data_IF_800946635863
#
_entry.id   IF_800946635863
#
_cell.length_a   1.000
_cell.length_b   1.000
_cell.length_c   1.000
_cell.angle_alpha   90.00
_cell.angle_beta   90.00
_cell.angle_gamma   90.00
#
_symmetry.space_group_name_H-M   'P 1'
#
loop_
_entity.id
_entity.type
_entity.pdbx_description
1 polymer ?
#
# COMPACT_ATOMS: atom_id res chain seq x y z
N UNK A 1 33.03 26.68 2.83
CA UNK A 1 31.83 27.17 3.37
C UNK A 1 30.91 25.92 2.53
N UNK A 2 30.82 24.95 2.84
CA UNK A 2 29.96 23.58 2.62
C UNK A 2 28.60 23.58 3.36
N UNK A 3 27.55 23.51 2.54
CA UNK A 3 26.07 23.13 2.82
C UNK A 3 26.40 21.34 2.29
N UNK A 4 26.12 20.16 2.20
CA UNK A 4 25.23 19.42 1.98
C UNK A 4 24.23 19.01 3.41
N UNK A 5 23.44 18.36 2.48
CA UNK A 5 21.72 18.12 3.01
C UNK A 5 22.07 17.15 4.60
N UNK A 6 21.31 17.45 5.62
CA UNK A 6 20.66 16.65 6.65
C UNK A 6 19.74 16.08 6.20
N UNK A 7 19.58 14.68 5.39
CA UNK A 7 18.60 13.78 5.44
C UNK A 7 18.91 12.81 6.18
N UNK A 8 18.70 13.49 7.56
CA UNK A 8 18.59 11.98 9.00
C UNK A 8 17.52 11.03 8.27
N UNK A 9 18.52 9.93 8.22
CA UNK A 9 16.98 8.74 8.30
C UNK A 9 16.42 8.54 9.27
N UNK A 10 15.02 8.91 9.09
CA UNK A 10 14.21 9.22 10.32
C UNK A 10 14.32 7.60 11.15
N UNK A 11 14.81 8.09 12.57
CA UNK A 11 15.02 7.18 13.61
C UNK A 11 13.56 6.07 13.95
N UNK A 12 12.78 6.07 13.03
CA UNK A 12 11.90 4.63 13.09
C UNK A 12 12.74 3.38 12.33
N UNK A 13 13.45 3.62 11.95
CA UNK A 13 14.22 2.27 11.34
C UNK A 13 15.00 1.41 12.19
N UNK A 14 15.06 2.03 14.08
CA UNK A 14 16.26 1.08 14.92
C UNK A 14 15.20 1.21 15.99
N UNK A 15 13.60 1.15 16.16
CA UNK A 15 12.84 1.09 17.13
C UNK A 15 12.30 -0.34 16.91
N UNK A 16 12.23 -0.76 15.84
CA UNK A 16 11.64 -1.95 15.79
C UNK A 16 12.58 -3.38 15.68
N UNK A 17 13.77 -3.18 15.53
CA UNK A 17 14.76 -4.51 15.88
C UNK A 17 14.78 -5.02 17.50
N UNK A 18 13.31 -4.79 17.93
CA UNK A 18 13.54 -5.10 19.24
C UNK A 18 12.88 -5.83 20.04
N UNK A 19 11.54 -6.38 19.33
CA UNK A 19 10.84 -7.38 19.71
C UNK A 19 9.96 -8.61 19.08
N UNK A 20 11.05 -9.59 18.44
CA UNK A 20 10.43 -10.52 17.66
C UNK A 20 9.30 -10.37 16.58
N UNK A 21 9.18 -11.30 15.60
CA UNK A 21 7.95 -12.09 15.41
C UNK A 21 8.47 -12.71 13.73
N UNK A 22 8.13 -13.52 13.59
CA UNK A 22 7.93 -14.22 12.18
C UNK A 22 6.61 -14.15 12.56
N UNK A 23 6.22 -13.46 11.03
CA UNK A 23 4.85 -12.97 10.41
C UNK A 23 4.19 -12.13 10.86
N UNK A 24 3.42 -11.41 10.21
CA UNK A 24 2.69 -10.11 10.07
C UNK A 24 3.65 -8.68 10.59
N UNK A 25 3.51 -7.55 9.68
CA UNK A 25 4.30 -6.47 9.58
C UNK A 25 2.90 -5.66 9.37
N UNK A 26 2.27 -5.79 11.12
CA UNK A 26 1.29 -5.28 11.39
C UNK A 26 1.52 -2.78 11.56
N UNK A 27 1.70 -2.58 10.77
CA UNK A 27 1.85 -1.43 10.46
C UNK A 27 0.20 -0.75 10.74
N UNK A 28 -0.21 -1.09 11.85
CA UNK A 28 -1.70 -0.20 12.55
C UNK A 28 -1.44 1.62 13.12
N UNK A 29 -1.85 2.32 11.98
CA UNK A 29 -2.15 3.40 12.15
C UNK A 29 -2.90 4.12 12.89
N UNK A 30 -3.63 3.24 14.24
CA UNK A 30 -4.53 3.65 15.06
C UNK A 30 -4.31 4.94 16.18
N UNK A 31 -3.51 6.38 15.46
CA UNK A 31 -3.35 7.37 16.00
C UNK A 31 -3.18 8.48 15.48
N UNK A 32 -3.08 9.58 15.77
CA UNK A 32 -3.39 10.91 15.09
C UNK A 32 -1.83 11.43 14.70
N UNK A 33 -0.82 10.51 15.29
CA UNK A 33 0.44 11.19 14.47
C UNK A 33 1.24 11.13 13.54
N UNK A 34 1.30 12.27 12.91
CA UNK A 34 2.42 13.06 12.05
C UNK A 34 2.92 12.29 11.02
N UNK A 35 2.74 12.26 10.49
CA UNK A 35 3.29 11.12 8.73
C UNK A 35 2.57 9.72 8.21
N UNK A 36 1.79 9.65 7.59
CA UNK A 36 0.86 8.83 7.00
C UNK A 36 1.99 7.73 5.92
N UNK A 37 1.81 6.54 6.22
CA UNK A 37 3.14 5.48 5.61
C UNK A 37 2.98 6.09 4.34
N UNK A 38 3.83 6.53 3.06
CA UNK A 38 3.87 6.66 1.57
C UNK A 38 4.70 5.54 0.62
N UNK A 39 4.75 6.32 -0.52
CA UNK A 39 5.36 5.47 -1.28
C UNK A 39 7.26 5.29 -1.41
N UNK A 40 7.55 6.00 -0.41
CA UNK A 40 9.01 6.05 -0.19
C UNK A 40 9.12 5.12 1.07
N UNK A 41 7.97 4.65 1.74
CA UNK A 41 8.48 4.09 3.08
C UNK A 41 7.89 2.23 2.21
N UNK A 42 6.73 2.42 1.04
CA UNK A 42 6.99 1.48 0.37
C UNK A 42 8.01 0.58 -0.21
N UNK A 43 9.03 1.64 -0.84
CA UNK A 43 10.20 1.42 -1.75
C UNK A 43 11.37 0.69 -0.53
N UNK A 44 11.29 1.15 0.54
CA UNK A 44 11.78 1.06 1.51
C UNK A 44 11.84 -0.89 1.48
N UNK A 45 10.50 -1.24 2.08
CA UNK A 45 9.58 -2.34 2.54
C UNK A 45 9.91 -3.39 1.12
N UNK A 46 9.67 -2.94 0.04
CA UNK A 46 10.34 -3.74 -0.95
C UNK A 46 11.77 -4.18 -1.10
N UNK A 47 12.24 -3.27 -0.78
CA UNK A 47 13.89 -3.78 -0.28
C UNK A 47 13.91 -5.22 0.40
N UNK A 48 12.63 -4.87 1.49
CA UNK A 48 13.25 -6.25 2.14
C UNK A 48 12.20 -7.43 1.88
N UNK A 49 12.99 -8.27 0.49
CA UNK A 49 12.43 -9.04 -0.42
C UNK A 49 11.59 -10.66 0.66
N UNK A 50 11.52 -10.46 2.07
CA UNK A 50 10.85 -11.86 2.50
C UNK A 50 9.77 -11.08 3.31
N UNK A 51 9.02 -10.02 2.98
CA UNK A 51 7.61 -9.37 3.17
C UNK A 51 6.61 -10.42 2.85
N UNK A 52 5.94 -11.40 3.75
CA UNK A 52 4.90 -11.89 3.07
C UNK A 52 3.19 -11.46 3.49
N UNK A 53 3.21 -10.28 4.83
CA UNK A 53 1.84 -9.80 5.18
C UNK A 53 2.00 -8.41 5.27
N UNK A 54 1.31 -7.59 4.84
CA UNK A 54 1.36 -5.89 5.07
C UNK A 54 -0.05 -5.19 5.36
N UNK A 55 -0.11 -4.62 6.37
CA UNK A 55 -0.73 -3.91 6.52
C UNK A 55 -1.03 -2.10 6.20
N UNK A 56 -1.37 -1.32 5.05
CA UNK A 56 -1.45 -0.32 4.64
C UNK A 56 -2.35 0.36 5.05
N UNK A 57 -3.19 0.30 5.59
CA UNK A 57 -4.35 0.86 5.68
C UNK A 57 -4.43 2.17 6.05
N UNK A 58 -5.44 3.24 5.91
CA UNK A 58 -4.83 4.33 6.04
C UNK A 58 -3.75 5.16 5.39
N UNK A 59 -3.13 4.04 4.58
CA UNK A 59 -1.76 4.95 4.66
C UNK A 59 -1.83 5.86 3.09
N UNK A 60 -1.24 6.70 2.81
CA UNK A 60 -1.31 8.26 1.61
C UNK A 60 0.06 7.44 0.27
N UNK A 61 -0.34 6.22 0.35
CA UNK A 61 0.45 5.84 -1.05
C UNK A 61 -0.31 5.75 -2.36
N UNK A 62 -0.37 6.07 -3.03
CA UNK A 62 -0.28 6.46 -4.70
C UNK A 62 0.16 5.00 -5.28
N UNK A 63 -0.59 5.06 -6.62
CA UNK A 63 -0.62 4.21 -7.81
C UNK A 63 1.14 4.12 -8.20
N UNK A 64 1.87 4.71 -7.85
CA UNK A 64 3.08 4.36 -7.65
C UNK A 64 3.59 2.86 -6.58
N UNK A 65 3.15 3.02 -5.98
CA UNK A 65 3.59 2.38 -4.83
C UNK A 65 2.85 0.94 -5.67
N UNK A 66 1.80 0.54 -5.83
CA UNK A 66 1.17 -0.63 -6.31
C UNK A 66 2.38 -1.50 -7.12
N UNK A 67 2.94 -0.59 -8.22
CA UNK A 67 3.74 -1.32 -8.67
C UNK A 67 4.80 -1.69 -8.29
N UNK A 68 5.38 -1.24 -7.35
CA UNK A 68 6.00 -1.94 -6.44
C UNK A 68 5.66 -3.36 -5.36
N UNK A 69 4.49 -2.61 -4.83
CA UNK A 69 3.70 -3.78 -4.32
C UNK A 69 3.65 -4.81 -5.33
N UNK A 70 3.32 -5.14 -6.42
CA UNK A 70 2.95 -6.09 -7.27
C UNK A 70 4.52 -7.05 -7.21
N UNK A 71 5.49 -6.22 -7.17
CA UNK A 71 6.80 -6.82 -7.79
C UNK A 71 7.62 -7.55 -6.22
N UNK A 72 7.08 -7.32 -5.10
CA UNK A 72 6.91 -8.21 -4.01
C UNK A 72 7.17 -9.44 -3.60
N UNK A 73 7.67 -10.73 -4.41
CA UNK A 73 7.19 -11.71 -5.00
C UNK A 73 6.86 -12.45 -3.60
N UNK A 74 7.29 -12.51 -2.44
CA UNK A 74 7.15 -13.31 -1.11
C UNK A 74 6.21 -12.67 -0.57
N UNK A 75 5.40 -11.31 -1.05
CA UNK A 75 4.11 -10.83 -0.24
C UNK A 75 3.08 -11.95 -0.97
N UNK A 76 2.18 -12.28 -0.13
CA UNK A 76 0.99 -13.03 -0.05
C UNK A 76 -0.52 -12.43 0.27
N UNK A 77 -0.27 -11.50 1.04
CA UNK A 77 -1.65 -10.47 1.48
C UNK A 77 -1.30 -9.44 1.74
N UNK A 78 -2.17 -8.21 1.26
CA UNK A 78 -1.98 -6.67 1.56
C UNK A 78 -3.57 -6.42 1.87
N UNK A 79 -3.31 -5.52 2.58
CA UNK A 79 -4.61 -4.79 3.08
C UNK A 79 -4.28 -3.18 3.16
N UNK A 80 -5.10 -2.58 1.59
CA UNK A 80 -5.25 -1.16 0.87
C UNK A 80 -6.37 -0.47 1.61
N UNK A 81 -7.65 -0.85 2.48
CA UNK A 81 -8.41 -0.07 3.14
C UNK A 81 -8.09 1.18 3.45
N UNK A 82 -8.37 2.01 3.22
CA UNK A 82 -9.15 3.76 3.86
C UNK A 82 -7.28 4.31 2.83
N UNK A 83 -7.05 4.12 1.71
CA UNK A 83 -6.19 4.34 0.91
C UNK A 83 -6.57 5.07 -0.13
N UNK A 84 -5.86 6.02 -0.30
CA UNK A 84 -6.50 7.04 -2.13
C UNK A 84 -5.99 6.56 -3.16
N UNK A 85 -6.27 4.91 -3.58
CA UNK A 85 -5.60 4.63 -4.44
C UNK A 85 -7.19 3.93 -5.25
N UNK A 86 -7.54 4.23 -6.94
CA UNK A 86 -8.84 4.11 -7.54
C UNK A 86 -8.93 2.30 -7.58
N UNK A 87 -10.06 1.99 -8.40
CA UNK A 87 -10.65 0.75 -8.84
C UNK A 87 -9.49 0.14 -9.75
N UNK A 88 -9.06 1.46 -10.63
CA UNK A 88 -8.03 0.74 -11.92
C UNK A 88 -6.87 0.23 -11.15
N UNK A 89 -5.91 0.99 -9.96
CA UNK A 89 -4.93 0.44 -9.45
C UNK A 89 -5.24 -0.64 -8.24
N UNK A 90 -6.10 -0.70 -8.18
CA UNK A 90 -6.27 -2.31 -7.54
C UNK A 90 -6.48 -3.73 -8.74
N UNK A 91 -7.07 -2.91 -9.76
CA UNK A 91 -7.39 -3.97 -10.70
C UNK A 91 -6.43 -4.57 -11.70
N UNK A 92 -5.33 -3.74 -11.98
CA UNK A 92 -3.88 -3.52 -12.23
C UNK A 92 -3.05 -4.31 -11.30
N UNK A 93 -3.09 -3.96 -10.36
CA UNK A 93 -2.70 -4.98 -9.05
C UNK A 93 -2.65 -6.12 -9.06
N UNK A 94 -4.03 -6.93 -8.66
CA UNK A 94 -4.75 -8.31 -9.34
C UNK A 94 -3.74 -8.73 -10.74
N UNK A 95 -4.49 -8.20 -12.31
CA UNK A 95 -3.77 -8.38 -12.83
C UNK A 95 -2.18 -9.14 -13.52
N UNK A 96 -1.09 -8.27 -12.41
CA UNK A 96 0.35 -8.37 -12.17
C UNK A 96 0.33 -9.48 -10.98
N UNK A 97 -0.39 -9.55 -10.19
CA UNK A 97 -0.50 -10.50 -8.94
C UNK A 97 -1.86 -11.12 -8.56
N UNK A 98 -2.34 -12.11 -9.60
CA UNK A 98 -3.59 -13.14 -9.35
C UNK A 98 -3.69 -13.81 -7.90
N UNK A 99 -2.26 -14.04 -7.53
CA UNK A 99 -2.01 -14.77 -6.62
C UNK A 99 -1.83 -14.10 -5.01
N UNK A 100 -1.68 -12.89 -5.71
CA UNK A 100 -1.83 -11.52 -4.39
C UNK A 100 -3.16 -11.84 -3.59
N UNK A 101 -3.38 -11.90 -2.38
CA UNK A 101 -4.60 -11.72 -1.82
C UNK A 101 -4.84 -10.04 -0.90
N UNK A 102 -5.54 -9.28 -1.91
CA UNK A 102 -5.86 -7.82 -1.59
C UNK A 102 -6.82 -7.68 -1.00
N UNK A 103 -7.23 -7.12 0.20
CA UNK A 103 -8.23 -6.44 1.08
C UNK A 103 -7.92 -5.13 0.87
N UNK A 104 -9.63 -4.57 0.15
CA UNK A 104 -10.20 -3.52 0.07
C UNK A 104 -11.36 -2.95 0.05
N UNK A 105 -11.96 -1.76 0.54
CA UNK A 105 -13.33 -1.89 0.78
C UNK A 105 -13.45 -0.40 -0.29
N UNK A 106 -14.04 -0.27 -1.55
CA UNK A 106 -14.42 0.58 -2.02
C UNK A 106 -15.30 1.50 -1.48
N UNK A 107 -15.77 2.52 -0.40
CA UNK A 107 -16.09 3.74 0.18
C UNK A 107 -17.04 4.71 -0.63
N UNK A 108 -16.30 4.97 -2.32
CA UNK A 108 -16.93 6.15 -3.34
C UNK A 108 -18.32 5.47 -4.08
N UNK A 109 -19.07 6.21 -3.67
CA UNK A 109 -20.09 5.91 -3.90
C UNK A 109 -20.38 6.28 -5.80
N UNK A 110 -19.23 6.90 -6.51
CA UNK A 110 -19.39 6.55 -7.78
C UNK A 110 -19.24 5.48 -8.63
N UNK A 111 -19.02 4.41 -8.03
CA UNK A 111 -18.31 2.90 -8.13
C UNK A 111 -19.85 2.03 -8.60
N UNK A 112 -20.45 2.50 -7.70
CA UNK A 112 -22.01 2.46 -8.24
C UNK A 112 -22.61 3.15 -9.57
N UNK A 113 -22.85 4.08 -9.45
CA UNK A 113 -22.49 4.87 -10.64
C UNK A 113 -21.92 4.42 -12.04
N UNK A 114 -20.49 4.14 -11.84
CA UNK A 114 -19.74 3.48 -12.95
C UNK A 114 -19.91 1.99 -13.56
N UNK A 115 -20.68 1.27 -12.34
CA UNK A 115 -20.91 0.13 -12.80
C UNK A 115 -22.54 -0.10 -13.29
N UNK A 116 -23.37 0.86 -13.16
CA UNK A 116 -24.74 1.47 -14.08
C UNK A 116 -24.26 2.00 -15.56
N UNK A 117 -23.50 2.93 -15.43
CA UNK A 117 -22.80 3.38 -16.82
C UNK A 117 -22.14 2.45 -17.85
N UNK A 118 -21.46 1.73 -16.93
CA UNK A 118 -20.79 0.41 -17.92
C UNK A 118 -21.62 -0.53 -18.57
N UNK A 119 -22.77 -0.76 -17.49
CA UNK A 119 -23.55 -1.69 -17.56
C UNK A 119 -24.62 -1.30 -18.91
N UNK A 120 -24.99 0.00 -18.92
CA UNK A 120 -25.75 1.09 -19.78
C UNK A 120 -25.30 1.18 -21.13
N UNK A 121 -23.65 1.02 -21.58
CA UNK A 121 -22.86 1.30 -22.46
C UNK A 121 -23.24 0.38 -23.37
N UNK A 122 -23.08 -0.99 -22.98
CA UNK A 122 -22.91 -2.25 -23.88
C UNK A 122 -24.65 -2.87 -24.11
N UNK A 123 -25.34 -2.40 -24.04
CA UNK A 123 -26.69 -2.41 -24.13
C UNK A 123 -27.39 -1.17 -25.49
N UNK A 124 -26.82 -0.73 -26.44
CA UNK A 124 -27.29 -0.35 -27.52
C UNK A 124 -26.61 -0.45 -28.93
#
# INVERSE_FOLDING_TARGET
MERRPQSQPSTILLTLQKSLFPVITNLQTNGPFVNPINDDDIRLVAEYGYVQQLDLRGSAITSASVDLLADMKELNTVDLDDTPLTYDDIERLKERRPDLVVHYTFKDPKIGEMIEELLNRHGN
#
